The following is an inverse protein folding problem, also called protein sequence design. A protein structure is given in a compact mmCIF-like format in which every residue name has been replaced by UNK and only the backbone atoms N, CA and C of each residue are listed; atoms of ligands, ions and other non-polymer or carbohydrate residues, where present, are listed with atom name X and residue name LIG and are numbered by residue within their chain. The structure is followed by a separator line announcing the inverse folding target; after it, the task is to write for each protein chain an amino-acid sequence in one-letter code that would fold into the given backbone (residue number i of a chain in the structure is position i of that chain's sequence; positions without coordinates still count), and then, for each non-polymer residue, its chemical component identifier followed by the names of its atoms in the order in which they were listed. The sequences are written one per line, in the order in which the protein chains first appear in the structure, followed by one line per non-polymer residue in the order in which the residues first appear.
data_IF_553983400680
#
_entry.id   IF_553983400680
#
_cell.length_a   1.000
_cell.length_b   1.000
_cell.length_c   1.000
_cell.angle_alpha   90.00
_cell.angle_beta   90.00
_cell.angle_gamma   90.00
#
_symmetry.space_group_name_H-M   'P 1'
#
loop_
_entity.id
_entity.type
_entity.pdbx_description
1 polymer ?
#
# COMPACT_ATOMS: atom_id res chain seq x y z
N UNK A 1 9.50 34.13 -6.37
CA UNK A 1 9.27 33.57 -5.22
C UNK A 1 7.78 33.87 -5.18
N UNK A 2 6.57 33.84 -4.95
CA UNK A 2 5.97 32.39 -4.54
C UNK A 2 4.63 32.56 -4.78
N UNK A 3 4.21 30.77 -5.28
CA UNK A 3 2.67 30.88 -5.66
C UNK A 3 2.10 29.76 -4.73
N UNK A 4 2.22 29.57 -3.68
CA UNK A 4 1.27 28.16 -3.38
C UNK A 4 1.10 27.34 -3.33
N UNK A 5 2.07 26.03 -3.18
CA UNK A 5 1.50 24.69 -3.95
C UNK A 5 0.54 23.75 -2.95
N UNK A 6 0.04 24.11 -1.94
CA UNK A 6 -0.28 23.82 -0.70
C UNK A 6 -1.57 22.92 -0.89
N UNK A 7 -2.49 23.14 -1.82
CA UNK A 7 -3.52 22.32 -1.73
C UNK A 7 -3.68 21.17 -2.47
N UNK A 8 -2.79 20.98 -3.75
CA UNK A 8 -2.42 19.48 -4.21
C UNK A 8 -1.53 18.55 -3.33
N UNK A 9 -0.42 19.05 -2.44
CA UNK A 9 0.01 18.60 -1.54
C UNK A 9 -1.04 17.88 -0.73
N UNK A 10 -1.83 18.90 0.27
CA UNK A 10 -2.96 18.30 0.99
C UNK A 10 -3.81 17.37 0.49
N UNK A 11 -4.33 17.19 -0.93
CA UNK A 11 -4.98 16.38 -1.51
C UNK A 11 -4.31 14.80 -1.69
N UNK A 12 -3.24 14.87 -2.14
CA UNK A 12 -1.58 14.13 -2.18
C UNK A 12 -2.09 12.86 -0.45
N UNK A 13 -1.43 13.92 0.22
CA UNK A 13 -1.65 13.44 1.82
C UNK A 13 -2.67 12.96 2.28
N UNK A 14 -4.19 13.18 2.09
CA UNK A 14 -5.53 12.87 2.41
C UNK A 14 -5.75 11.45 1.51
N UNK A 15 -5.04 11.40 0.38
CA UNK A 15 -5.62 10.18 -0.91
C UNK A 15 -4.21 9.06 0.11
N UNK A 16 -3.15 9.80 0.54
CA UNK A 16 -1.87 8.59 0.90
C UNK A 16 -2.70 7.95 2.23
N UNK A 17 -2.89 8.82 3.20
CA UNK A 17 -3.77 7.92 4.49
C UNK A 17 -4.85 7.21 4.02
N UNK A 18 -6.06 7.85 3.13
CA UNK A 18 -7.24 7.04 2.66
C UNK A 18 -6.77 5.71 2.22
N UNK A 19 -5.38 5.31 1.39
CA UNK A 19 -4.42 4.06 0.90
C UNK A 19 -4.37 3.51 2.00
N UNK A 20 -3.52 3.94 2.74
CA UNK A 20 -3.28 3.20 3.41
C UNK A 20 -4.24 2.77 4.92
N UNK A 21 -5.17 3.42 5.37
CA UNK A 21 -6.11 2.90 5.88
C UNK A 21 -6.92 1.51 5.05
N UNK A 22 -7.21 2.13 3.98
CA UNK A 22 -8.07 0.97 3.20
C UNK A 22 -7.14 -0.28 2.84
N UNK A 23 -5.82 -0.44 2.68
CA UNK A 23 -4.93 -1.46 2.62
C UNK A 23 -5.12 -2.15 3.80
N UNK A 24 -4.87 -1.66 4.50
CA UNK A 24 -4.77 -2.11 6.14
C UNK A 24 -5.73 -3.10 6.35
N UNK A 25 -7.08 -2.39 6.29
CA UNK A 25 -8.20 -3.26 6.61
C UNK A 25 -8.99 -3.90 6.02
N UNK A 26 -8.57 -4.19 4.65
CA UNK A 26 -7.77 -5.46 3.56
C UNK A 26 -7.14 -6.18 4.30
N UNK A 27 -6.32 -6.30 4.77
CA UNK A 27 -5.12 -7.26 5.18
C UNK A 27 -5.66 -7.56 6.41
N UNK A 28 -6.47 -6.89 7.41
CA UNK A 28 -7.17 -7.05 8.59
C UNK A 28 -7.86 -8.36 8.23
N UNK A 29 -8.91 -7.85 7.62
CA UNK A 29 -10.09 -8.96 6.53
C UNK A 29 -9.94 -10.33 6.29
N UNK A 30 -8.81 -9.96 5.27
CA UNK A 30 -8.02 -10.74 4.85
C UNK A 30 -7.55 -12.08 6.07
N UNK A 31 -6.88 -11.51 6.99
CA UNK A 31 -6.56 -12.15 8.47
C UNK A 31 -7.35 -13.28 8.74
N UNK A 32 -8.29 -13.21 8.46
CA UNK A 32 -9.70 -13.47 9.32
C UNK A 32 -9.87 -14.71 8.48
N UNK A 33 -9.61 -15.04 7.51
CA UNK A 33 -9.55 -16.34 6.72
C UNK A 33 -8.11 -16.62 5.81
N UNK A 34 -7.45 -15.58 5.55
CA UNK A 34 -6.28 -16.49 5.25
C UNK A 34 -4.92 -15.46 5.91
N UNK A 35 -4.43 -15.89 6.89
CA UNK A 35 -3.96 -15.11 8.07
C UNK A 35 -1.93 -15.76 7.40
N UNK A 36 -1.73 -16.33 6.52
CA UNK A 36 -0.24 -16.38 5.63
C UNK A 36 -0.61 -15.25 5.16
N UNK A 37 -1.54 -15.28 4.15
CA UNK A 37 -1.75 -14.47 3.07
C UNK A 37 -1.66 -12.60 3.19
N UNK A 38 -2.45 -12.84 4.27
CA UNK A 38 -2.32 -11.09 4.87
C UNK A 38 -0.88 -11.18 5.68
N UNK A 39 -0.15 -11.82 5.76
CA UNK A 39 1.20 -11.68 6.78
C UNK A 39 2.08 -11.49 5.15
N UNK A 40 2.06 -12.17 4.27
CA UNK A 40 2.80 -12.02 2.73
C UNK A 40 2.72 -10.60 2.45
N UNK A 41 1.31 -9.73 2.57
CA UNK A 41 0.85 -8.88 1.59
C UNK A 41 1.43 -7.50 2.80
N UNK A 42 0.88 -7.57 3.59
CA UNK A 42 1.97 -6.77 5.40
C UNK A 42 3.38 -6.52 4.86
N UNK A 43 3.68 -7.42 4.35
CA UNK A 43 5.42 -7.52 4.18
C UNK A 43 5.75 -7.04 3.19
N UNK A 44 5.03 -7.27 1.72
CA UNK A 44 5.23 -6.58 0.41
C UNK A 44 4.78 -5.65 0.12
N UNK A 45 3.34 -5.36 0.46
CA UNK A 45 2.84 -4.18 0.18
C UNK A 45 3.84 -3.01 0.75
N UNK A 46 4.43 -1.75 0.09
CA UNK A 46 4.35 -0.83 0.83
C UNK A 46 3.49 0.47 0.40
N UNK A 47 3.04 0.93 1.42
CA UNK A 47 2.11 2.24 1.42
C UNK A 47 2.91 3.37 1.83
N UNK A 48 3.48 4.34 1.10
CA UNK A 48 4.20 5.49 1.05
C UNK A 48 3.81 6.68 0.58
N UNK A 49 5.00 7.15 -0.52
CA UNK A 49 4.45 8.26 -1.23
C UNK A 49 3.90 7.30 -2.79
N UNK A 50 4.22 5.94 -3.18
CA UNK A 50 3.82 5.30 -3.57
C UNK A 50 3.30 4.07 -3.12
N UNK A 51 2.36 3.52 -3.66
CA UNK A 51 1.74 2.35 -3.01
C UNK A 51 1.63 1.09 -4.43
N UNK A 52 2.72 0.17 -3.93
CA UNK A 52 3.05 -0.94 -4.42
C UNK A 52 3.47 -2.20 -4.20
N UNK A 53 3.46 -3.35 -4.73
CA UNK A 53 3.59 -4.59 -4.13
C UNK A 53 5.36 -4.50 -4.47
N UNK A 54 6.02 -4.96 -3.58
CA UNK A 54 7.55 -5.21 -3.26
C UNK A 54 7.64 -6.73 -3.08
N UNK A 55 7.87 -7.80 -4.23
CA UNK A 55 8.10 -9.34 -3.09
C UNK A 55 9.00 -9.17 -2.89
N UNK A 56 9.66 -10.38 -1.97
CA UNK A 56 10.78 -10.56 -1.41
C UNK A 56 12.13 -10.70 -2.86
N UNK A 57 12.83 -10.19 -3.10
CA UNK A 57 13.89 -10.49 -4.40
C UNK A 57 14.40 -11.83 -4.15
N UNK A 58 14.66 -12.47 -2.75
CA UNK A 58 14.61 -14.53 -3.07
C UNK A 58 13.73 -15.11 -3.50
N UNK A 59 12.55 -14.54 -3.40
CA UNK A 59 10.83 -15.54 -4.19
C UNK A 59 10.75 -14.43 -5.26
N UNK A 60 10.95 -14.57 -6.43
CA UNK A 60 10.58 -13.80 -7.42
C UNK A 60 9.05 -14.20 -7.70
N UNK A 61 7.81 -13.20 -8.07
CA UNK A 61 6.64 -14.01 -8.38
C UNK A 61 6.64 -13.79 -10.00
N UNK A 62 6.20 -14.84 -10.33
CA UNK A 62 5.54 -15.33 -12.05
C UNK A 62 4.69 -15.27 -12.20
N UNK A 63 4.12 -13.79 -13.13
CA UNK A 63 2.71 -13.95 -13.20
C UNK A 63 2.44 -14.07 -14.74
N UNK A 64 1.79 -15.48 -14.91
CA UNK A 64 1.18 -15.98 -15.79
C UNK A 64 0.19 -14.99 -16.33
N UNK A 65 -0.27 -14.98 -17.57
CA UNK A 65 -1.54 -13.63 -18.26
C UNK A 65 -2.55 -14.75 -18.46
#
# INVERSE_FOLDING_TARGET
MSGRPRRAASASERARVSVTRAVRQAMARLGERHPLLAQHLDRTIRTGTYCGYFPDPRAPVSWTL
#
